data_IF_355866023160
#
_entry.id   IF_355866023160
#
_cell.length_a   1.000
_cell.length_b   1.000
_cell.length_c   1.000
_cell.angle_alpha   90.00
_cell.angle_beta   90.00
_cell.angle_gamma   90.00
#
_symmetry.space_group_name_H-M   'P 1'
#
loop_
_entity.id
_entity.type
_entity.pdbx_description
1 polymer ?
#
# COMPACT_ATOMS: atom_id res chain seq x y z
N UNK A 1 -43.31 -8.81 10.16
CA UNK A 1 -42.33 -7.86 9.77
C UNK A 1 -41.31 -7.86 8.63
N UNK A 2 -42.05 -6.90 7.70
CA UNK A 2 -40.66 -6.43 6.60
C UNK A 2 -39.72 -5.83 6.74
N UNK A 3 -38.97 -6.02 7.15
CA UNK A 3 -37.63 -5.20 7.50
C UNK A 3 -36.95 -4.98 5.67
N UNK A 4 -37.42 -3.85 4.94
CA UNK A 4 -36.88 -3.14 3.91
C UNK A 4 -34.99 -2.51 4.17
N UNK A 5 -34.37 -3.40 5.02
CA UNK A 5 -32.84 -3.17 4.94
C UNK A 5 -32.54 -2.71 3.69
N UNK A 6 -33.27 -2.59 2.46
CA UNK A 6 -32.50 -2.06 1.37
C UNK A 6 -32.79 -1.33 1.00
N UNK A 7 -34.34 -0.13 1.46
CA UNK A 7 -34.46 1.04 1.66
C UNK A 7 -33.84 1.91 2.23
N UNK A 8 -33.05 1.28 3.62
CA UNK A 8 -32.78 2.14 4.76
C UNK A 8 -31.65 2.15 4.17
N UNK A 9 -31.09 1.58 3.28
CA UNK A 9 -29.52 1.47 3.24
C UNK A 9 -29.09 1.72 2.26
N UNK A 10 -29.52 2.12 1.21
CA UNK A 10 -29.47 2.02 -0.16
C UNK A 10 -28.83 3.65 -0.29
N UNK A 11 -29.27 4.82 0.31
CA UNK A 11 -28.83 6.46 0.14
C UNK A 11 -27.84 6.06 0.87
N UNK A 12 -27.53 5.17 1.89
CA UNK A 12 -26.13 5.43 2.46
C UNK A 12 -25.02 4.36 1.34
N UNK A 13 -25.50 3.52 0.99
CA UNK A 13 -24.60 2.82 0.35
C UNK A 13 -24.28 3.35 -1.02
N UNK A 14 -25.27 4.55 -1.86
CA UNK A 14 -25.04 5.33 -2.76
C UNK A 14 -24.06 6.74 -2.63
N UNK A 15 -24.36 7.21 -1.44
CA UNK A 15 -23.73 8.48 -0.84
C UNK A 15 -21.60 7.34 -0.63
N UNK A 16 -21.63 6.44 0.23
CA UNK A 16 -20.40 5.87 -0.09
C UNK A 16 -19.58 5.72 -0.93
N UNK A 17 -20.52 4.56 -1.80
CA UNK A 17 -19.69 4.51 -3.31
C UNK A 17 -19.18 5.62 -4.06
N UNK A 18 -20.13 6.74 -3.93
CA UNK A 18 -19.94 8.03 -4.97
C UNK A 18 -18.33 8.21 -4.52
N UNK A 19 -18.43 8.90 -3.21
CA UNK A 19 -17.26 9.13 -2.41
C UNK A 19 -15.87 8.64 -2.84
N UNK A 20 -16.07 6.98 -2.48
CA UNK A 20 -15.17 5.64 -3.13
C UNK A 20 -14.54 5.81 -4.22
N UNK A 21 -15.69 6.44 -5.15
CA UNK A 21 -15.08 6.15 -6.92
C UNK A 21 -14.46 8.13 -6.99
N UNK A 22 -14.95 8.61 -6.63
CA UNK A 22 -13.84 10.07 -6.61
C UNK A 22 -12.67 9.81 -5.95
N UNK A 23 -12.37 9.20 -4.30
CA UNK A 23 -11.05 8.90 -4.29
C UNK A 23 -9.80 8.15 -5.31
N UNK A 24 -10.36 7.44 -5.71
CA UNK A 24 -10.18 6.95 -6.84
C UNK A 24 -9.72 7.66 -7.55
N UNK A 25 -10.44 8.08 -8.57
CA UNK A 25 -10.24 8.59 -10.25
C UNK A 25 -9.15 10.23 -9.33
N UNK A 26 -9.42 10.48 -8.24
CA UNK A 26 -7.78 11.42 -7.46
C UNK A 26 -6.68 10.95 -7.73
N UNK A 27 -6.88 9.76 -7.12
CA UNK A 27 -5.14 8.98 -7.44
C UNK A 27 -4.90 8.44 -8.46
N UNK A 28 -5.63 7.93 -9.68
CA UNK A 28 -5.18 7.81 -10.94
C UNK A 28 -4.89 9.19 -11.41
N UNK A 29 -5.34 9.96 -11.24
CA UNK A 29 -5.01 11.45 -11.97
C UNK A 29 -3.78 11.65 -11.87
N UNK A 30 -3.24 12.13 -10.04
CA UNK A 30 -2.07 12.47 -10.11
C UNK A 30 -0.94 11.17 -10.18
N UNK A 31 -1.36 9.73 -9.94
CA UNK A 31 -0.67 8.96 -10.90
C UNK A 31 -0.14 9.02 -12.23
N UNK A 32 -1.34 9.50 -13.39
CA UNK A 32 -1.54 10.25 -14.51
C UNK A 32 -0.59 11.00 -14.89
N UNK A 33 -0.34 12.34 -14.28
CA UNK A 33 0.67 13.29 -14.48
C UNK A 33 1.72 13.09 -14.05
N UNK A 34 1.97 11.98 -12.70
CA UNK A 34 3.12 11.49 -12.35
C UNK A 34 3.82 10.72 -13.63
N UNK A 35 3.22 9.92 -14.49
CA UNK A 35 3.36 9.23 -15.48
C UNK A 35 3.85 10.32 -16.81
N UNK A 36 3.00 11.47 -16.94
CA UNK A 36 3.73 12.18 -18.25
C UNK A 36 4.81 12.92 -17.86
N UNK A 37 5.00 13.10 -16.66
CA UNK A 37 6.29 14.44 -16.16
C UNK A 37 7.30 13.41 -16.70
N UNK A 38 7.48 12.10 -16.39
CA UNK A 38 8.59 10.77 -17.03
C UNK A 38 8.90 10.77 -18.87
N UNK A 39 7.92 11.20 -19.17
CA UNK A 39 7.78 10.68 -20.64
C UNK A 39 8.22 12.37 -21.21
N UNK A 40 8.59 13.27 -20.96
CA UNK A 40 9.46 14.40 -21.18
C UNK A 40 11.15 14.39 -20.56
N UNK A 41 11.56 13.22 -20.50
CA UNK A 41 12.85 12.90 -20.44
C UNK A 41 13.28 11.99 -21.35
N UNK A 42 13.83 12.95 -22.80
CA UNK A 42 15.04 11.96 -24.07
C UNK A 42 15.66 12.85 -23.31
N UNK A 43 17.09 11.63 -23.81
CA UNK A 43 18.25 11.52 -23.23
C UNK A 43 19.31 13.11 -23.66
N UNK A 44 19.24 13.90 -22.83
CA UNK A 44 20.39 14.51 -23.40
C UNK A 44 21.29 15.37 -22.36
N UNK A 45 22.55 14.74 -22.47
CA UNK A 45 23.37 15.18 -21.51
C UNK A 45 23.71 14.80 -20.45
N UNK A 46 24.73 14.01 -19.82
CA UNK A 46 25.66 13.99 -18.71
C UNK A 46 25.84 15.04 -18.02
N UNK A 47 24.97 15.40 -17.61
CA UNK A 47 25.68 16.94 -16.05
C UNK A 47 25.86 15.54 -15.24
N UNK A 48 26.77 15.59 -14.40
CA UNK A 48 26.99 14.97 -13.18
C UNK A 48 25.98 16.06 -11.98
N UNK A 49 24.42 15.18 -11.96
CA UNK A 49 23.68 15.72 -11.07
C UNK A 49 24.91 16.25 -9.44
N UNK A 50 24.66 17.19 -9.07
CA UNK A 50 25.52 17.44 -7.94
C UNK A 50 24.26 16.49 -6.80
N UNK A 51 25.36 14.88 -6.59
CA UNK A 51 24.80 14.89 -4.87
C UNK A 51 24.76 16.06 -3.90
N UNK A 52 23.42 16.21 -2.85
CA UNK A 52 23.36 17.68 -2.26
C UNK A 52 24.53 18.12 -1.78
N UNK A 53 24.72 18.76 -2.34
CA UNK A 53 26.23 19.54 -1.94
C UNK A 53 26.78 19.31 -0.40
N UNK A 54 27.93 18.42 -0.52
CA UNK A 54 28.85 18.56 0.77
C UNK A 54 28.55 19.82 1.53
N UNK A 55 28.19 19.92 2.57
CA UNK A 55 28.07 21.02 2.97
C UNK A 55 29.07 22.09 2.94
N UNK A 56 28.99 23.04 2.55
CA UNK A 56 30.09 24.09 2.13
C UNK A 56 30.58 24.78 3.90
N UNK A 57 31.48 23.97 4.10
CA UNK A 57 32.13 24.32 5.51
C UNK A 57 32.98 25.69 5.48
N UNK A 58 32.16 26.84 6.26
CA UNK A 58 32.23 28.21 5.68
C UNK A 58 33.92 28.28 5.54
N UNK A 59 34.38 28.90 4.53
CA UNK A 59 35.37 29.48 4.00
C UNK A 59 36.05 30.52 4.81
N UNK A 60 35.69 30.45 6.50
CA UNK A 60 37.21 31.09 7.34
C UNK A 60 37.79 29.68 8.14
N UNK A 61 38.55 29.25 7.36
CA UNK A 61 39.57 28.36 8.41
C UNK A 61 40.38 29.18 8.86
N UNK A 62 40.49 30.01 10.20
CA UNK A 62 41.17 30.27 11.05
C UNK A 62 42.21 28.94 11.26
N UNK A 63 43.55 28.47 11.28
CA UNK A 63 44.00 27.38 11.28
C UNK A 63 44.14 26.79 12.16
N UNK A 64 43.01 25.68 12.21
CA UNK A 64 42.64 25.01 13.34
C UNK A 64 43.91 24.41 14.16
N UNK A 65 43.97 24.63 15.30
CA UNK A 65 45.24 24.10 15.73
C UNK A 65 45.09 22.57 15.56
N UNK A 66 46.32 21.65 15.21
CA UNK A 66 46.05 20.05 15.36
C UNK A 66 46.97 19.94 16.52
N UNK A 67 45.98 19.29 17.03
CA UNK A 67 45.82 18.55 18.51
C UNK A 67 46.90 17.65 18.36
N UNK A 68 48.10 18.01 18.40
CA UNK A 68 49.24 16.87 19.06
C UNK A 68 48.99 15.97 20.48
N UNK A 69 48.00 14.75 20.09
CA UNK A 69 47.47 13.89 20.99
C UNK A 69 48.23 12.59 20.71
N UNK A 70 48.29 12.21 22.34
CA UNK A 70 49.03 11.11 22.11
C UNK A 70 47.72 9.29 21.89
N UNK A 71 47.70 8.77 21.45
CA UNK A 71 46.97 7.19 21.67
C UNK A 71 46.10 7.48 22.57
N UNK A 72 46.66 7.19 24.13
CA UNK A 72 46.29 6.77 24.88
C UNK A 72 45.04 8.19 25.15
N UNK A 73 45.30 9.60 24.98
CA UNK A 73 44.47 10.62 25.06
C UNK A 73 43.39 10.52 24.15
N UNK A 74 43.80 10.09 22.95
CA UNK A 74 42.79 9.76 21.99
C UNK A 74 41.74 8.77 22.72
N UNK A 75 41.94 7.70 23.06
CA UNK A 75 41.18 6.60 23.42
C UNK A 75 40.08 6.83 24.38
N UNK A 76 41.06 8.09 25.43
CA UNK A 76 39.95 8.52 26.66
C UNK A 76 39.23 9.49 26.37
N UNK A 77 39.24 10.27 25.08
CA UNK A 77 38.28 11.11 24.79
C UNK A 77 37.33 10.63 23.56
N UNK A 78 37.46 9.73 22.93
CA UNK A 78 36.70 8.16 22.46
C UNK A 78 35.57 7.63 23.73
N UNK A 79 36.50 7.10 24.72
CA UNK A 79 35.28 6.52 25.74
C UNK A 79 34.42 7.82 26.20
N UNK A 80 34.76 9.11 26.57
CA UNK A 80 33.90 10.31 26.66
C UNK A 80 33.26 10.21 25.89
N UNK A 81 33.11 10.56 24.70
CA UNK A 81 32.18 10.34 23.19
C UNK A 81 30.93 9.94 23.30
N UNK A 82 31.49 8.43 23.39
CA UNK A 82 30.86 7.26 23.09
C UNK A 82 30.22 6.70 24.38
N UNK A 83 30.66 7.00 25.37
CA UNK A 83 30.48 6.09 26.41
C UNK A 83 29.06 7.37 27.27
N UNK A 84 28.26 6.41 27.91
CA UNK A 84 27.09 6.94 28.57
C UNK A 84 27.49 7.73 30.20
N UNK A 85 28.66 8.39 30.48
CA UNK A 85 28.71 8.90 31.27
C UNK A 85 28.75 10.39 30.44
N UNK A 86 28.23 11.42 31.84
CA UNK A 86 27.88 12.64 31.52
C UNK A 86 29.27 13.23 32.21
N UNK A 87 30.07 12.17 32.76
CA UNK A 87 31.05 13.07 34.19
C UNK A 87 32.43 13.12 33.25
N UNK A 88 32.64 14.35 32.98
CA UNK A 88 33.61 15.68 32.52
C UNK A 88 35.08 14.56 33.40
N UNK A 89 34.64 13.80 34.83
CA UNK A 89 36.18 13.68 34.96
C UNK A 89 36.80 12.55 33.96
N UNK A 90 36.27 11.85 33.54
CA UNK A 90 36.70 11.01 32.43
C UNK A 90 37.98 11.39 31.09
N UNK A 91 37.32 12.65 31.07
CA UNK A 91 38.33 13.65 30.26
C UNK A 91 39.78 13.85 30.69
N UNK A 92 40.92 13.79 29.73
CA UNK A 92 42.32 13.77 29.97
C UNK A 92 42.59 15.29 30.85
N UNK A 93 42.87 15.52 31.87
CA UNK A 93 42.68 16.35 32.61
C UNK A 93 43.93 17.63 32.30
N UNK A 94 44.56 17.17 31.28
CA UNK A 94 45.45 18.38 30.54
C UNK A 94 45.05 18.55 29.19
N UNK A 95 43.99 18.79 29.13
CA UNK A 95 43.14 19.48 28.16
C UNK A 95 42.97 20.93 28.07
N UNK A 96 43.34 21.09 27.48
CA UNK A 96 42.66 23.45 27.52
C UNK A 96 41.34 23.52 27.50
N UNK A 97 41.07 24.98 28.04
CA UNK A 97 39.60 25.24 28.09
C UNK A 97 39.01 25.17 26.38
N UNK A 98 39.82 25.40 25.62
CA UNK A 98 39.56 25.05 23.80
C UNK A 98 38.87 23.70 23.39
N UNK A 99 40.02 23.35 23.84
CA UNK A 99 39.78 21.69 23.37
C UNK A 99 38.43 20.86 24.10
N UNK A 100 38.00 21.52 25.82
CA UNK A 100 37.18 20.72 26.34
C UNK A 100 35.74 21.38 26.12
N UNK A 101 35.74 22.41 25.56
CA UNK A 101 34.73 23.15 24.92
C UNK A 101 34.10 22.52 24.10
N UNK A 102 35.26 22.33 22.45
CA UNK A 102 35.33 21.66 21.24
C UNK A 102 35.01 20.13 21.51
N UNK A 103 35.11 19.29 22.62
CA UNK A 103 34.72 18.28 22.72
C UNK A 103 33.50 18.20 23.22
N UNK A 104 32.90 19.19 24.03
CA UNK A 104 31.41 19.02 24.84
C UNK A 104 30.81 19.52 24.11
N UNK A 105 30.87 20.35 22.99
CA UNK A 105 29.86 20.73 21.48
C UNK A 105 29.60 19.61 20.91
N UNK A 106 30.81 18.53 20.23
CA UNK A 106 30.55 17.51 19.61
C UNK A 106 29.79 16.34 20.07
N UNK A 107 29.84 16.00 21.84
CA UNK A 107 29.27 15.37 22.53
C UNK A 107 27.69 15.70 22.15
N UNK A 108 27.37 17.19 22.53
CA UNK A 108 25.92 17.44 22.89
C UNK A 108 25.03 17.53 21.01
N UNK A 109 26.11 17.76 20.25
CA UNK A 109 25.84 16.63 18.58
C UNK A 109 25.29 16.00 18.63
N UNK A 110 26.17 14.92 18.84
CA UNK A 110 25.98 13.37 18.66
C UNK A 110 24.82 13.00 19.44
N UNK A 111 24.59 13.70 20.98
CA UNK A 111 23.35 13.23 21.97
C UNK A 111 22.56 13.29 20.91
N UNK A 112 22.21 14.87 20.18
CA UNK A 112 21.08 15.66 19.33
C UNK A 112 20.61 14.22 18.55
N UNK A 113 21.47 14.05 17.63
CA UNK A 113 21.68 13.13 16.20
C UNK A 113 21.20 11.66 16.40
N UNK A 114 21.47 11.05 18.13
CA UNK A 114 21.00 9.72 18.09
C UNK A 114 19.63 9.97 19.08
N UNK A 115 19.48 11.25 19.80
CA UNK A 115 17.95 11.54 20.10
C UNK A 115 16.85 11.28 18.60
N UNK A 116 17.39 12.29 17.62
CA UNK A 116 16.93 12.32 16.55
C UNK A 116 16.54 10.61 15.72
N UNK A 117 17.37 10.34 15.82
CA UNK A 117 17.48 8.38 15.26
C UNK A 117 16.74 7.61 16.33
N UNK A 118 16.44 7.79 17.72
CA UNK A 118 15.31 7.13 18.25
C UNK A 118 14.29 7.29 17.87
N UNK A 119 13.75 8.84 17.39
CA UNK A 119 12.53 9.39 17.24
C UNK A 119 12.33 8.47 15.90
N UNK A 120 13.14 8.53 15.12
CA UNK A 120 12.85 7.47 13.71
C UNK A 120 12.45 6.21 14.13
N UNK A 121 13.31 5.60 14.81
CA UNK A 121 13.07 4.01 15.36
C UNK A 121 11.96 3.83 15.80
N UNK A 122 11.38 4.84 16.77
CA UNK A 122 9.96 4.63 17.34
C UNK A 122 8.95 4.54 16.07
N UNK A 123 9.00 5.59 14.99
CA UNK A 123 8.35 5.90 13.88
C UNK A 123 8.19 4.51 12.96
N UNK A 124 9.24 3.75 12.69
CA UNK A 124 9.42 2.53 12.07
C UNK A 124 8.60 1.28 12.55
N UNK A 125 8.97 1.55 14.06
CA UNK A 125 8.51 0.44 14.85
C UNK A 125 7.20 0.29 14.86
N UNK A 126 6.51 1.64 15.03
CA UNK A 126 4.93 1.61 14.62
C UNK A 126 4.48 1.54 13.01
N UNK A 127 5.03 1.82 12.60
CA UNK A 127 5.12 2.03 10.85
C UNK A 127 4.71 -0.29 10.84
N UNK A 128 5.97 -0.78 11.54
CA UNK A 128 5.72 -2.13 10.93
C UNK A 128 4.91 -2.63 11.60
N UNK A 129 4.58 -2.33 13.04
CA UNK A 129 3.19 -2.87 13.62
C UNK A 129 1.63 -3.36 12.91
N UNK A 130 2.05 -1.92 12.04
CA UNK A 130 0.76 -1.67 11.07
C UNK A 130 0.83 -2.57 10.47
N UNK A 131 2.04 -2.67 9.26
CA UNK A 131 1.96 -3.21 7.91
C UNK A 131 1.89 -4.97 8.82
N UNK A 132 1.87 -5.25 10.19
CA UNK A 132 1.86 -6.63 10.37
C UNK A 132 0.73 -6.94 10.77
N UNK A 133 -0.28 -6.22 11.33
CA UNK A 133 -1.71 -5.97 11.48
C UNK A 133 -2.39 -6.18 9.92
N UNK A 134 -2.39 -5.25 9.43
CA UNK A 134 -2.71 -5.40 7.96
C UNK A 134 -1.95 -6.94 6.58
N UNK A 135 -0.99 -7.60 7.12
CA UNK A 135 -0.88 -8.82 6.48
C UNK A 135 -1.72 -9.93 7.70
N UNK A 136 -1.84 -9.90 8.90
CA UNK A 136 -2.73 -10.68 9.47
C UNK A 136 -4.00 -10.85 9.14
N UNK A 137 -4.73 -9.22 8.99
CA UNK A 137 -6.12 -9.34 7.92
C UNK A 137 -6.17 -9.96 6.75
N UNK A 138 -5.15 -9.41 6.03
CA UNK A 138 -4.71 -10.21 4.37
C UNK A 138 -5.05 -11.92 4.73
N UNK A 139 -4.04 -11.70 5.87
CA UNK A 139 -4.08 -13.86 5.84
C UNK A 139 -5.75 -14.55 6.72
N UNK A 140 -5.96 -14.31 6.86
CA UNK A 140 -7.73 -14.21 7.44
C UNK A 140 -8.79 -14.03 6.32
N UNK A 141 -8.27 -13.18 5.27
CA UNK A 141 -9.74 -12.98 4.33
C UNK A 141 -9.07 -13.64 3.43
N UNK A 142 -7.59 -14.23 3.24
CA UNK A 142 -7.91 -14.91 1.70
C UNK A 142 -8.54 -16.48 1.81
N UNK A 143 -7.92 -17.29 3.10
CA UNK A 143 -9.23 -18.42 3.11
C UNK A 143 -11.02 -18.30 3.01
N UNK A 144 -11.13 -16.96 3.68
CA UNK A 144 -12.86 -17.17 3.24
C UNK A 144 -13.23 -17.19 1.95
N UNK A 145 -12.36 -16.42 1.63
CA UNK A 145 -12.53 -16.14 -0.21
C UNK A 145 -12.02 -17.14 -0.75
N UNK A 146 -11.13 -18.17 -0.72
CA UNK A 146 -11.33 -19.41 -1.11
C UNK A 146 -12.48 -20.59 -1.04
N UNK A 147 -13.09 -20.44 0.37
CA UNK A 147 -13.90 -21.27 1.00
C UNK A 147 -15.61 -20.55 0.04
N UNK A 148 -15.42 -19.60 -0.59
CA UNK A 148 -16.52 -18.83 -1.17
C UNK A 148 -16.62 -19.53 -2.54
N UNK A 149 -14.95 -19.63 -3.18
CA UNK A 149 -15.33 -19.61 -4.83
C UNK A 149 -16.43 -21.45 -5.04
N UNK A 150 -16.31 -22.25 -4.78
CA UNK A 150 -16.97 -23.13 -5.09
C UNK A 150 -18.82 -23.32 -5.01
N UNK A 151 -18.65 -22.12 -4.12
CA UNK A 151 -20.03 -21.81 -3.63
C UNK A 151 -20.71 -20.57 -4.85
N UNK A 152 -20.03 -19.99 -5.34
CA UNK A 152 -19.96 -19.33 -6.48
C UNK A 152 -20.27 -19.81 -7.53
N UNK A 153 -19.33 -20.89 -8.05
CA UNK A 153 -19.72 -22.20 -8.82
C UNK A 153 -20.66 -22.55 -9.35
N UNK A 154 -21.18 -23.11 -7.45
CA UNK A 154 -22.42 -24.01 -7.79
C UNK A 154 -23.50 -23.12 -8.21
N UNK A 155 -24.09 -21.94 -7.47
CA UNK A 155 -24.61 -21.08 -8.46
C UNK A 155 -24.96 -20.55 -9.62
N UNK A 156 -23.57 -20.57 -10.12
CA UNK A 156 -23.42 -20.00 -11.48
C UNK A 156 -23.81 -21.37 -12.15
N UNK A 157 -24.04 -22.15 -11.75
CA UNK A 157 -24.24 -24.04 -12.35
C UNK A 157 -25.72 -24.15 -12.37
N UNK A 158 -25.91 -23.38 -11.24
CA UNK A 158 -27.99 -23.39 -10.76
C UNK A 158 -28.34 -22.74 -11.75
N UNK A 159 -27.76 -21.51 -11.99
CA UNK A 159 -28.50 -20.32 -13.24
C UNK A 159 -28.58 -20.74 -13.95
N UNK A 160 -27.11 -21.35 -14.74
CA UNK A 160 -27.15 -22.14 -15.71
C UNK A 160 -28.56 -23.07 -16.21
N UNK A 161 -28.71 -24.12 -15.95
CA UNK A 161 -29.61 -25.39 -15.70
C UNK A 161 -31.10 -24.92 -15.45
N UNK A 162 -31.61 -24.06 -14.56
CA UNK A 162 -32.77 -23.15 -14.86
C UNK A 162 -32.94 -22.46 -15.63
N UNK A 163 -32.14 -21.88 -16.41
CA UNK A 163 -31.81 -20.82 -17.85
C UNK A 163 -32.52 -21.77 -18.70
N UNK A 164 -31.85 -23.32 -18.80
CA UNK A 164 -31.88 -24.34 -19.89
C UNK A 164 -33.21 -24.56 -20.05
N UNK A 165 -33.88 -24.75 -18.74
CA UNK A 165 -34.90 -25.30 -18.69
C UNK A 165 -35.93 -24.54 -18.88
N UNK A 166 -36.56 -22.94 -18.65
CA UNK A 166 -36.94 -22.16 -18.55
C UNK A 166 -37.07 -22.11 -20.39
N UNK A 167 -35.76 -22.08 -21.16
CA UNK A 167 -36.00 -22.09 -22.62
C UNK A 167 -36.54 -23.38 -23.18
N UNK A 168 -36.57 -24.49 -22.44
CA UNK A 168 -37.41 -25.73 -22.92
C UNK A 168 -38.45 -25.59 -22.94
N UNK A 169 -38.99 -25.42 -21.98
CA UNK A 169 -40.14 -24.76 -21.15
C UNK A 169 -40.82 -23.73 -22.42
N UNK A 170 -40.18 -22.86 -22.35
CA UNK A 170 -40.82 -21.87 -23.48
C UNK A 170 -40.96 -22.45 -25.20
N UNK A 171 -40.15 -23.07 -25.78
CA UNK A 171 -39.66 -23.70 -27.15
C UNK A 171 -41.11 -24.50 -26.50
N UNK A 172 -41.44 -25.82 -25.78
CA UNK A 172 -42.30 -26.56 -25.59
C UNK A 172 -44.05 -25.59 -25.78
N UNK A 173 -44.29 -24.93 -24.91
CA UNK A 173 -45.56 -23.72 -25.13
C UNK A 173 -45.58 -23.06 -26.45
N UNK A 174 -44.48 -22.52 -27.15
CA UNK A 174 -44.46 -21.98 -28.58
C UNK A 174 -45.08 -22.70 -29.48
N UNK A 175 -44.51 -24.16 -29.10
CA UNK A 175 -44.65 -25.09 -30.04
C UNK A 175 -46.52 -25.56 -29.88
N UNK A 176 -46.77 -25.86 -28.69
CA UNK A 176 -48.46 -26.33 -28.53
C UNK A 176 -49.31 -24.91 -28.96
N UNK A 177 -48.96 -23.68 -28.85
CA UNK A 177 -49.53 -22.74 -29.40
C UNK A 177 -49.80 -23.04 -30.86
N UNK A 178 -48.34 -22.76 -31.51
CA UNK A 178 -48.60 -23.45 -32.98
C UNK A 178 -49.59 -24.25 -33.44
N UNK A 179 -49.65 -25.66 -32.70
CA UNK A 179 -51.03 -27.04 -33.03
C UNK A 179 -52.70 -26.17 -32.30
N UNK A 180 -52.38 -25.29 -31.45
CA UNK A 180 -53.97 -24.51 -31.00
C UNK A 180 -54.11 -23.69 -31.93
N UNK A 181 -53.43 -22.90 -32.18
CA UNK A 181 -53.99 -22.03 -33.19
C UNK A 181 -54.40 -22.56 -34.60
N UNK A 182 -53.73 -23.79 -35.19
CA UNK A 182 -53.73 -24.14 -36.42
C UNK A 182 -53.74 -26.14 -36.36
N UNK A 183 -55.21 -26.30 -36.11
CA UNK A 183 -55.22 -28.05 -35.88
C UNK A 183 -54.78 -28.37 -36.79
N UNK A 184 -55.50 -28.10 -38.37
CA UNK A 184 -55.53 -28.62 -39.54
C UNK A 184 -53.98 -29.20 -39.94
N UNK A 185 -53.41 -28.90 -39.12
CA UNK A 185 -51.86 -29.36 -39.04
C UNK A 185 -51.32 -30.79 -38.48
N UNK A 186 -52.03 -31.04 -37.67
CA UNK A 186 -52.20 -32.07 -36.53
C UNK A 186 -52.74 -33.47 -37.49
N UNK A 187 -53.75 -33.28 -37.97
CA UNK A 187 -54.74 -34.60 -39.33
C UNK A 187 -53.67 -34.76 -40.10
N UNK A 188 -52.64 -33.48 -40.83
CA UNK A 188 -51.72 -33.91 -41.89
C UNK A 188 -50.74 -34.83 -41.49
N UNK A 189 -50.14 -34.87 -40.29
CA UNK A 189 -49.16 -35.27 -39.64
C UNK A 189 -49.22 -37.14 -38.90
N UNK A 190 -50.84 -37.19 -38.52
CA UNK A 190 -51.04 -38.18 -37.88
C UNK A 190 -51.31 -38.94 -39.58
N UNK A 191 -52.27 -38.60 -40.46
CA UNK A 191 -52.47 -39.45 -41.74
C UNK A 191 -50.97 -39.65 -42.35
N UNK A 192 -49.78 -39.48 -41.83
CA UNK A 192 -48.28 -39.74 -42.79
C UNK A 192 -47.80 -40.65 -42.11
N UNK A 193 -48.28 -41.14 -40.69
CA UNK A 193 -47.56 -41.95 -39.82
C UNK A 193 -48.52 -43.55 -39.99
N UNK A 194 -49.68 -43.32 -40.50
CA UNK A 194 -50.69 -44.34 -40.61
C UNK A 194 -50.81 -45.14 -41.97
N UNK A 195 -49.81 -44.83 -42.60
CA UNK A 195 -49.25 -45.20 -44.33
C UNK A 195 -48.20 -45.98 -44.37
N UNK A 196 -47.32 -46.61 -43.15
CA UNK A 196 -46.50 -47.23 -43.32
C UNK A 196 -46.82 -48.30 -42.24
#
# INVERSE_FOLDING_TARGET
>A
MNNNFFQKHLVTIIITSLFGIAIIIGFYQEFNDYQNEKNYLSPLENKPQQIPSKIKRSTEETPQPKIKTTAVRLDQIKTYLFGEPTDTSKLPSDLSEREKTQINKLKNSWQLSLNSLNEQKTWVDEKQTECDEYQAQLNSLQPQIEALKPQQQKLEQDQEDKEKEINQKKKFGNNLNVYLINPKKLEKKEKKILIY
#
